data_IF_780129032363
#
_entry.id   IF_780129032363
#
_cell.length_a   1.000
_cell.length_b   1.000
_cell.length_c   1.000
_cell.angle_alpha   90.00
_cell.angle_beta   90.00
_cell.angle_gamma   90.00
#
_symmetry.space_group_name_H-M   'P 1'
#
loop_
_entity.id
_entity.type
_entity.pdbx_description
1 polymer ?
#
# COMPACT_ATOMS: atom_id res chain seq x y z
N UNK A 1 54.46 23.60 -74.96
CA UNK A 1 53.58 22.43 -75.66
C UNK A 1 53.34 21.72 -74.87
N UNK A 2 51.68 21.58 -74.84
CA UNK A 2 50.57 20.73 -73.86
C UNK A 2 50.19 21.51 -72.67
N UNK A 3 49.13 22.30 -72.57
CA UNK A 3 47.34 21.64 -72.71
C UNK A 3 47.25 20.70 -71.57
N UNK A 4 46.62 20.57 -70.61
CA UNK A 4 45.28 21.05 -70.60
C UNK A 4 44.55 20.94 -69.50
N UNK A 5 43.17 21.42 -68.97
CA UNK A 5 42.15 21.01 -68.57
C UNK A 5 41.84 20.68 -67.12
N UNK A 6 41.07 21.43 -66.15
CA UNK A 6 39.89 21.54 -65.44
C UNK A 6 39.52 20.02 -65.23
N UNK A 7 38.83 20.40 -63.96
CA UNK A 7 37.95 19.08 -63.51
C UNK A 7 37.49 19.50 -62.19
N UNK A 8 36.73 19.90 -61.64
CA UNK A 8 35.75 19.62 -60.53
C UNK A 8 34.81 18.59 -60.17
N UNK A 9 34.31 17.62 -59.69
CA UNK A 9 32.89 17.97 -59.65
C UNK A 9 32.26 18.11 -57.69
N UNK A 10 31.72 18.84 -57.60
CA UNK A 10 30.85 18.93 -56.16
C UNK A 10 30.33 17.67 -55.61
N UNK A 11 30.64 17.83 -54.46
CA UNK A 11 29.73 16.79 -53.77
C UNK A 11 28.66 17.82 -53.22
N UNK A 12 27.57 17.60 -54.02
CA UNK A 12 26.09 17.91 -53.03
C UNK A 12 25.70 16.68 -52.49
N UNK A 13 25.48 17.53 -50.54
CA UNK A 13 25.00 17.02 -49.29
C UNK A 13 23.66 17.08 -49.29
N UNK A 14 22.98 16.28 -49.70
CA UNK A 14 21.84 15.78 -49.63
C UNK A 14 21.91 15.45 -48.17
N UNK A 15 21.42 16.65 -47.29
CA UNK A 15 20.78 16.47 -46.23
C UNK A 15 19.20 15.97 -46.72
N UNK A 16 19.21 14.75 -45.98
CA UNK A 16 18.04 14.09 -45.91
C UNK A 16 17.21 14.65 -44.48
N UNK A 17 16.07 15.71 -44.83
CA UNK A 17 15.63 16.02 -43.35
C UNK A 17 14.71 15.18 -43.56
N UNK A 18 15.02 14.55 -42.32
CA UNK A 18 13.63 13.12 -41.96
C UNK A 18 12.20 13.85 -41.53
N UNK A 19 11.16 13.64 -42.15
CA UNK A 19 9.86 14.32 -41.68
C UNK A 19 10.16 13.70 -40.18
N UNK A 20 9.54 14.52 -38.81
CA UNK A 20 9.32 14.00 -37.73
C UNK A 20 7.95 13.51 -37.70
N UNK A 21 7.82 12.35 -37.36
CA UNK A 21 6.54 11.28 -37.15
C UNK A 21 6.14 11.27 -35.89
N UNK A 22 5.90 12.26 -35.06
CA UNK A 22 5.19 12.52 -34.08
C UNK A 22 3.90 12.15 -33.99
N UNK A 23 3.87 11.00 -34.43
CA UNK A 23 2.53 10.32 -33.70
C UNK A 23 2.34 8.80 -33.58
N UNK A 24 1.92 8.92 -31.90
CA UNK A 24 1.45 6.95 -31.57
C UNK A 24 2.69 7.09 -30.25
N UNK A 25 3.54 7.66 -29.37
CA UNK A 25 4.20 7.34 -28.75
C UNK A 25 3.07 6.89 -27.22
N UNK A 26 2.18 7.21 -26.92
CA UNK A 26 1.43 7.45 -25.78
C UNK A 26 0.33 6.13 -25.02
N UNK A 27 0.10 5.37 -25.94
CA UNK A 27 -0.37 4.17 -25.66
C UNK A 27 0.55 3.14 -24.62
N UNK A 28 2.06 3.44 -25.58
CA UNK A 28 2.89 1.93 -24.49
C UNK A 28 3.74 2.66 -23.31
N UNK A 29 3.69 3.92 -23.35
CA UNK A 29 4.03 4.53 -21.76
C UNK A 29 3.47 4.03 -20.60
N UNK A 30 1.81 3.85 -20.58
CA UNK A 30 1.60 3.41 -19.81
C UNK A 30 1.55 2.15 -18.70
N UNK A 31 1.82 1.49 -19.44
CA UNK A 31 2.17 -0.11 -19.09
C UNK A 31 3.86 -0.37 -18.04
N UNK A 32 4.52 0.79 -19.07
CA UNK A 32 5.45 0.70 -18.28
C UNK A 32 6.07 1.26 -17.37
N UNK A 33 5.06 1.80 -17.13
CA UNK A 33 4.40 2.82 -15.68
C UNK A 33 4.03 2.06 -14.48
N UNK A 34 2.80 0.98 -15.11
CA UNK A 34 2.91 0.69 -14.24
C UNK A 34 3.34 -0.46 -13.08
N UNK A 35 4.23 -1.49 -14.44
CA UNK A 35 5.33 -2.15 -13.72
C UNK A 35 6.32 -1.23 -12.87
N UNK A 36 7.08 -0.20 -13.18
CA UNK A 36 7.50 0.70 -12.18
C UNK A 36 6.87 1.32 -10.98
N UNK A 37 5.75 1.48 -11.15
CA UNK A 37 5.04 1.64 -9.87
C UNK A 37 4.72 0.34 -8.85
N UNK A 38 5.06 -0.75 -9.44
CA UNK A 38 4.66 -1.95 -8.69
C UNK A 38 6.53 -1.96 -8.01
N UNK A 39 7.19 -2.43 -8.89
CA UNK A 39 8.54 -2.42 -8.12
C UNK A 39 8.83 -1.48 -7.10
N UNK A 40 8.39 0.20 -7.34
CA UNK A 40 8.95 0.69 -6.34
C UNK A 40 7.93 0.79 -5.08
N UNK A 41 6.64 0.26 -5.15
CA UNK A 41 6.27 -0.20 -4.25
C UNK A 41 6.23 -1.23 -3.17
N UNK A 42 6.81 -2.34 -3.91
CA UNK A 42 7.64 -3.38 -3.10
C UNK A 42 8.94 -2.76 -2.76
N UNK A 43 10.02 -2.05 -3.18
CA UNK A 43 11.07 -1.84 -2.64
C UNK A 43 10.59 -0.54 -1.46
N UNK A 44 9.51 0.19 -1.58
CA UNK A 44 9.13 0.88 -0.49
C UNK A 44 8.47 -0.10 0.34
N UNK A 45 8.11 -1.20 0.40
CA UNK A 45 7.22 -1.99 1.24
C UNK A 45 8.29 -2.46 2.14
N UNK A 46 9.33 -3.33 1.51
CA UNK A 46 10.63 -3.25 1.91
C UNK A 46 11.39 -2.46 2.83
N UNK A 47 11.50 -0.90 2.14
CA UNK A 47 12.08 -0.13 3.40
C UNK A 47 11.17 0.45 4.55
N UNK A 48 9.91 0.30 4.39
CA UNK A 48 9.09 0.51 5.50
C UNK A 48 8.95 -0.56 6.18
N UNK A 49 9.49 -1.90 6.12
CA UNK A 49 9.22 -3.09 6.73
C UNK A 49 10.54 -2.65 7.79
N UNK A 50 11.53 -2.23 7.25
CA UNK A 50 13.12 -2.17 8.49
C UNK A 50 12.66 -0.81 9.31
N UNK A 51 11.91 0.37 8.83
CA UNK A 51 11.66 1.89 9.78
C UNK A 51 10.45 0.86 10.78
N UNK A 52 9.56 0.08 10.34
CA UNK A 52 8.82 -0.66 11.53
C UNK A 52 9.36 -1.42 12.33
N UNK A 53 10.51 -2.00 12.33
CA UNK A 53 11.49 -3.03 13.49
C UNK A 53 12.39 -1.88 13.78
N UNK A 54 12.61 -1.05 13.25
CA UNK A 54 13.28 -0.07 14.07
C UNK A 54 12.54 0.97 14.84
N UNK A 55 11.42 1.22 14.94
CA UNK A 55 10.37 1.66 15.64
C UNK A 55 9.25 0.49 16.36
N UNK A 56 9.76 -0.91 16.10
CA UNK A 56 9.13 -1.42 17.40
C UNK A 56 10.13 -1.71 18.24
N UNK A 57 11.41 -1.37 17.69
CA UNK A 57 12.99 -1.92 18.93
C UNK A 57 12.51 -0.66 19.87
N UNK A 58 12.45 0.63 19.08
CA UNK A 58 12.52 1.76 19.98
C UNK A 58 11.38 1.79 20.48
N UNK A 59 10.20 1.36 20.51
CA UNK A 59 8.73 1.31 20.99
C UNK A 59 9.24 0.41 22.48
N UNK A 60 10.09 -0.79 21.78
CA UNK A 60 10.57 -1.90 23.32
C UNK A 60 11.50 -1.23 24.01
N UNK A 61 12.51 -0.43 23.64
CA UNK A 61 13.32 0.33 24.64
C UNK A 61 12.91 1.19 25.55
N UNK A 62 11.59 1.87 25.10
CA UNK A 62 10.94 2.95 25.40
C UNK A 62 9.78 2.09 26.61
N UNK A 63 9.25 0.89 26.27
CA UNK A 63 8.64 0.60 27.52
C UNK A 63 9.47 -0.06 28.49
N UNK A 64 10.71 -0.48 28.14
CA UNK A 64 11.88 -0.55 29.38
C UNK A 64 12.31 0.33 30.62
N UNK A 65 12.14 1.62 30.03
CA UNK A 65 12.07 2.99 31.06
C UNK A 65 10.79 3.18 31.35
N UNK A 66 10.06 2.05 32.63
CA UNK A 66 9.24 2.12 32.76
C UNK A 66 8.55 3.50 33.85
N UNK A 67 8.65 4.78 33.59
CA UNK A 67 8.18 6.11 34.53
C UNK A 67 7.35 6.00 35.84
N UNK A 68 7.02 5.14 35.32
CA UNK A 68 5.58 4.46 36.67
C UNK A 68 6.05 4.05 37.81
N UNK A 69 7.36 3.23 37.72
CA UNK A 69 8.38 2.86 38.67
C UNK A 69 8.75 3.89 39.77
N UNK A 70 9.27 5.02 39.01
CA UNK A 70 9.74 6.27 39.64
C UNK A 70 8.44 6.89 40.09
N UNK A 71 7.32 7.25 39.44
CA UNK A 71 5.93 7.94 40.22
C UNK A 71 5.68 7.09 41.22
N UNK A 72 5.63 6.16 41.21
CA UNK A 72 5.08 4.82 42.58
C UNK A 72 5.90 4.83 43.84
N UNK A 73 7.54 5.26 43.34
CA UNK A 73 8.07 5.84 44.50
C UNK A 73 7.93 7.41 45.17
N UNK A 74 8.16 8.10 44.10
CA UNK A 74 7.37 9.33 44.43
C UNK A 74 5.75 9.19 45.12
N UNK A 75 5.23 8.93 44.70
CA UNK A 75 3.89 8.64 45.43
C UNK A 75 3.94 7.89 47.19
N UNK A 76 5.03 7.28 47.17
CA UNK A 76 5.10 6.83 48.49
C UNK A 76 6.19 7.91 49.88
N UNK A 77 6.24 8.69 48.83
CA UNK A 77 7.25 10.15 49.47
C UNK A 77 6.15 10.63 49.97
N UNK A 78 4.56 10.77 49.40
CA UNK A 78 3.62 11.62 49.60
C UNK A 78 2.94 11.02 50.97
N UNK A 79 2.54 9.75 50.83
CA UNK A 79 2.49 8.66 52.30
C UNK A 79 3.32 8.81 53.23
N UNK A 80 4.51 8.82 53.08
CA UNK A 80 5.70 8.83 53.99
C UNK A 80 5.29 10.47 54.56
N UNK A 81 5.11 12.02 53.98
CA UNK A 81 4.68 12.91 54.78
C UNK A 81 3.92 13.00 55.44
N UNK A 82 2.34 11.98 54.97
CA UNK A 82 1.52 12.07 55.66
C UNK A 82 1.63 11.76 56.76
N UNK A 83 2.22 10.70 56.66
CA UNK A 83 2.45 9.16 58.34
C UNK A 83 2.99 10.13 59.11
N UNK A 84 3.98 10.68 58.18
CA UNK A 84 5.03 11.44 59.59
C UNK A 84 4.18 13.09 59.96
N UNK A 85 3.35 13.59 59.22
CA UNK A 85 2.35 14.37 59.47
C UNK A 85 1.46 14.00 61.01
N UNK A 86 0.67 13.19 60.82
CA UNK A 86 -0.19 12.06 61.33
C UNK A 86 1.02 12.21 62.49
N UNK A 87 1.89 11.14 62.51
CA UNK A 87 3.01 11.31 63.94
C UNK A 87 3.18 12.10 64.91
N UNK A 88 3.63 13.37 64.07
CA UNK A 88 3.66 14.55 64.57
C UNK A 88 2.52 14.90 65.25
N UNK A 89 1.34 14.93 64.72
CA UNK A 89 0.44 15.92 65.14
C UNK A 89 -0.42 14.93 66.74
N UNK A 90 -0.13 13.45 66.37
CA UNK A 90 -0.20 12.76 67.30
C UNK A 90 0.07 12.83 68.64
N UNK A 91 2.50 13.09 68.07
CA UNK A 91 2.85 13.44 69.27
C UNK A 91 2.30 15.09 70.28
N UNK A 92 2.70 15.59 69.54
CA UNK A 92 1.94 17.05 69.80
C UNK A 92 1.02 16.67 70.86
N UNK A 93 -0.08 16.45 70.43
CA UNK A 93 -1.10 15.74 71.16
C UNK A 93 -1.19 15.29 72.95
N UNK A 94 -0.24 14.32 72.41
CA UNK A 94 0.44 13.41 73.60
C UNK A 94 1.35 14.80 74.66
N UNK A 95 2.04 15.94 73.97
CA UNK A 95 3.34 16.26 74.79
C UNK A 95 2.18 17.40 75.42
N UNK A 96 1.01 17.59 74.75
CA UNK A 96 -0.09 18.71 75.29
C UNK A 96 -0.91 17.98 76.46
N UNK A 97 -1.05 16.59 75.91
CA UNK A 97 -1.81 16.33 77.33
C UNK A 97 -0.97 15.69 78.33
N UNK A 98 -0.14 15.62 78.14
CA UNK A 98 1.37 15.89 79.34
C UNK A 98 1.87 17.18 80.25
N UNK A 99 2.00 18.14 79.26
CA UNK A 99 1.87 19.35 79.83
C UNK A 99 0.77 19.85 80.99
N UNK A 100 0.05 18.72 81.06
CA UNK A 100 -1.49 19.30 81.95
C UNK A 100 -1.53 18.13 83.54
N UNK A 101 -0.70 17.51 83.71
CA UNK A 101 -0.44 16.57 84.51
C UNK A 101 1.21 16.71 85.35
N UNK A 102 0.77 16.64 87.01
CA UNK A 102 2.01 17.04 87.70
C UNK A 102 3.10 15.83 87.82
N UNK A 103 4.18 16.77 87.86
CA UNK A 103 5.44 15.57 87.15
C UNK A 103 6.22 14.08 87.73
N UNK A 104 6.28 13.16 87.66
CA UNK A 104 7.16 12.15 88.18
C UNK A 104 7.97 11.98 87.50
N UNK A 105 9.34 11.30 88.37
CA UNK A 105 10.78 11.12 87.85
C UNK A 105 10.91 9.92 86.55
N UNK A 106 9.62 9.26 86.12
CA UNK A 106 9.76 8.32 85.40
C UNK A 106 9.72 8.73 83.38
N UNK A 107 9.97 9.95 83.85
CA UNK A 107 8.96 11.05 82.65
C UNK A 107 10.43 11.44 81.60
N UNK A 108 11.98 11.64 82.78
CA UNK A 108 13.34 12.01 82.21
C UNK A 108 13.76 10.67 81.52
N UNK A 109 13.40 9.50 81.78
CA UNK A 109 13.76 8.37 81.06
C UNK A 109 13.30 8.61 80.00
N UNK A 110 11.95 8.29 79.73
CA UNK A 110 11.30 8.80 78.42
C UNK A 110 12.12 9.38 77.38
N UNK A 111 11.95 10.34 77.88
CA UNK A 111 12.27 12.07 76.93
C UNK A 111 13.67 11.48 76.33
N UNK A 112 14.44 10.72 77.23
CA UNK A 112 15.63 10.80 76.91
C UNK A 112 16.21 9.45 75.98
N UNK A 113 15.12 8.57 75.98
CA UNK A 113 15.00 7.37 75.00
C UNK A 113 14.27 7.92 73.77
N UNK A 114 13.43 8.77 73.76
CA UNK A 114 13.03 9.38 72.67
C UNK A 114 14.01 10.51 71.78
N UNK A 115 14.60 11.00 72.58
CA UNK A 115 16.43 12.02 72.14
C UNK A 115 17.18 10.91 71.48
N UNK A 116 17.42 9.68 72.05
CA UNK A 116 18.04 8.71 71.61
C UNK A 116 17.39 8.15 70.11
N UNK A 117 16.13 7.84 70.37
CA UNK A 117 15.67 7.15 69.16
C UNK A 117 15.85 8.41 67.81
N UNK A 118 15.10 9.77 68.50
CA UNK A 118 15.16 10.36 67.03
C UNK A 118 16.89 10.87 66.61
N UNK A 119 17.79 10.56 67.64
CA UNK A 119 19.15 10.71 66.99
C UNK A 119 19.24 9.20 65.93
N UNK A 120 18.76 7.94 66.77
CA UNK A 120 19.24 6.87 65.72
C UNK A 120 18.26 7.34 64.50
N UNK A 121 17.31 7.85 64.25
CA UNK A 121 16.71 7.84 63.17
C UNK A 121 17.40 9.07 62.40
N UNK A 122 17.95 10.05 63.01
CA UNK A 122 18.42 11.11 61.81
C UNK A 122 20.33 10.75 61.44
N UNK A 123 20.73 9.36 61.83
CA UNK A 123 21.89 8.58 61.59
C UNK A 123 21.47 7.98 60.47
N UNK A 124 19.72 6.86 60.62
CA UNK A 124 19.80 6.14 59.55
C UNK A 124 19.16 7.01 58.11
N UNK A 125 18.29 8.37 58.39
CA UNK A 125 18.04 9.30 57.44
C UNK A 125 19.10 9.13 56.65
N UNK A 126 20.36 10.03 57.51
CA UNK A 126 21.56 10.37 57.04
C UNK A 126 22.29 9.65 56.14
N UNK A 127 22.09 7.95 56.22
CA UNK A 127 23.14 7.04 55.61
C UNK A 127 22.21 6.76 54.45
N UNK A 128 20.92 6.52 54.74
CA UNK A 128 19.84 6.31 53.51
C UNK A 128 19.96 7.60 52.17
N UNK A 129 19.99 9.07 53.12
CA UNK A 129 20.35 10.21 51.61
C UNK A 129 21.87 9.88 51.34
N UNK A 130 22.80 9.66 51.73
CA UNK A 130 24.36 9.14 51.47
C UNK A 130 24.44 8.44 50.22
N UNK A 131 23.86 6.90 50.59
CA UNK A 131 23.22 6.06 49.31
C UNK A 131 22.56 6.44 48.53
N UNK A 132 21.51 7.16 48.48
CA UNK A 132 20.92 7.67 47.24
C UNK A 132 21.46 8.41 46.47
N UNK A 133 22.53 9.48 47.17
CA UNK A 133 23.73 10.46 46.19
C UNK A 133 24.54 10.01 45.37
N UNK A 134 24.88 8.60 46.34
CA UNK A 134 25.65 7.60 45.44
C UNK A 134 25.50 6.76 44.05
N UNK A 135 23.96 6.35 44.84
CA UNK A 135 23.42 6.13 43.10
C UNK A 135 22.93 6.79 42.42
N UNK A 136 22.50 8.36 42.58
CA UNK A 136 22.55 9.06 41.97
C UNK A 136 23.90 9.55 40.71
N UNK A 137 25.05 9.76 41.48
CA UNK A 137 26.64 9.61 40.71
C UNK A 137 26.73 9.28 40.11
N UNK A 138 26.44 7.13 40.41
CA UNK A 138 26.44 6.49 39.54
C UNK A 138 25.90 6.37 38.20
N UNK A 139 24.96 6.61 38.31
CA UNK A 139 23.90 7.21 37.08
C UNK A 139 24.39 8.29 36.10
N UNK A 140 24.74 9.46 37.13
CA UNK A 140 25.10 9.69 35.93
C UNK A 140 26.28 9.86 35.23
N UNK A 141 27.45 9.45 36.17
CA UNK A 141 28.48 8.78 35.80
C UNK A 141 28.59 7.47 34.25
N UNK A 142 27.44 6.60 34.58
CA UNK A 142 27.24 5.57 33.36
C UNK A 142 26.48 6.02 32.16
N UNK A 143 25.54 6.92 32.62
CA UNK A 143 25.18 7.70 31.80
C UNK A 143 25.98 8.76 30.78
N UNK A 144 27.29 9.36 31.08
CA UNK A 144 27.83 9.82 30.83
C UNK A 144 28.99 8.94 29.72
N UNK A 145 29.31 7.74 30.38
CA UNK A 145 30.08 6.68 29.70
C UNK A 145 29.54 5.85 28.63
N UNK A 146 28.26 5.87 28.83
CA UNK A 146 27.37 4.91 27.84
C UNK A 146 26.88 5.88 26.79
N UNK A 147 26.65 7.34 26.79
CA UNK A 147 26.60 8.22 25.44
C UNK A 147 28.11 8.80 24.68
N UNK A 148 28.89 8.41 25.66
CA UNK A 148 30.55 8.74 24.85
C UNK A 148 30.52 7.72 24.21
N UNK A 149 30.61 6.23 24.47
CA UNK A 149 30.00 5.49 23.43
C UNK A 149 29.62 4.62 23.01
N UNK A 150 28.40 5.38 23.05
CA UNK A 150 27.53 5.17 21.47
C UNK A 150 27.90 6.61 20.79
N UNK A 151 28.50 7.77 20.99
CA UNK A 151 28.99 8.61 20.06
C UNK A 151 29.87 8.05 19.11
N UNK A 152 31.02 7.47 20.06
CA UNK A 152 32.75 6.27 19.22
C UNK A 152 31.84 5.55 18.36
N UNK A 153 30.50 4.68 18.55
CA UNK A 153 30.01 3.54 17.82
C UNK A 153 29.65 4.03 16.50
N UNK A 154 28.93 5.21 17.18
CA UNK A 154 27.87 6.40 15.40
C UNK A 154 28.93 7.05 14.59
N UNK A 155 30.12 7.19 15.71
CA UNK A 155 31.65 7.93 14.91
C UNK A 155 32.18 6.59 14.15
N UNK A 156 32.30 5.47 14.42
CA UNK A 156 33.28 4.37 13.46
C UNK A 156 32.73 3.80 12.62
N UNK A 157 31.20 3.28 12.94
CA UNK A 157 29.70 2.33 12.88
C UNK A 157 29.88 2.57 11.30
N UNK A 158 29.26 3.80 11.41
CA UNK A 158 28.57 4.75 10.29
C UNK A 158 29.07 4.75 8.99
N UNK A 159 30.62 5.41 8.88
CA UNK A 159 31.16 6.05 7.85
C UNK A 159 31.49 4.40 6.56
N UNK A 160 31.89 3.47 7.63
CA UNK A 160 31.85 1.76 7.27
C UNK A 160 30.84 1.89 6.19
N UNK A 161 30.02 1.74 7.09
CA UNK A 161 28.77 1.03 6.16
C UNK A 161 28.03 2.40 5.30
N UNK A 162 28.04 3.34 5.59
CA UNK A 162 27.81 4.36 4.62
C UNK A 162 28.58 4.36 3.09
N UNK A 163 29.88 3.83 3.46
CA UNK A 163 30.78 3.46 1.97
C UNK A 163 30.27 2.58 1.43
N UNK A 164 29.85 1.03 2.00
CA UNK A 164 29.50 -0.14 1.56
C UNK A 164 27.79 0.60 0.71
N UNK A 165 27.36 0.82 1.55
CA UNK A 165 25.58 1.61 0.58
C UNK A 165 25.59 2.37 -0.13
N UNK A 166 26.98 3.07 -0.38
CA UNK A 166 26.99 4.21 -1.58
C UNK A 166 27.93 3.36 -2.36
N UNK A 167 28.61 2.28 -2.50
CA UNK A 167 29.15 1.48 -3.19
C UNK A 167 28.09 0.54 -3.26
N UNK A 168 26.62 -0.15 -3.37
CA UNK A 168 25.78 -0.97 -3.70
C UNK A 168 25.03 -0.19 -3.90
N UNK A 169 24.10 1.02 -4.21
CA UNK A 169 23.83 1.93 -4.54
C UNK A 169 24.49 2.17 -5.95
N UNK A 170 25.46 2.61 -6.11
CA UNK A 170 26.31 3.23 -7.05
C UNK A 170 26.06 1.70 -7.78
N UNK A 171 26.84 0.63 -7.75
CA UNK A 171 26.34 -0.39 -8.49
C UNK A 171 25.58 -0.94 -9.15
N UNK A 172 24.17 -1.06 -8.07
CA UNK A 172 22.68 -0.84 -8.68
C UNK A 172 22.46 -0.58 -9.58
N UNK A 173 22.51 1.01 -9.22
CA UNK A 173 22.59 2.15 -10.66
C UNK A 173 22.99 2.03 -11.76
N UNK A 174 24.42 1.44 -12.17
CA UNK A 174 25.21 1.38 -13.38
C UNK A 174 24.58 0.24 -13.57
N UNK A 175 24.05 -0.91 -12.81
CA UNK A 175 23.49 -2.18 -13.53
C UNK A 175 21.98 -1.62 -14.19
N UNK A 176 21.40 -0.64 -13.58
CA UNK A 176 20.49 -0.23 -14.25
C UNK A 176 20.68 0.17 -15.55
N UNK A 177 21.28 1.17 -15.36
CA UNK A 177 21.57 1.75 -16.71
C UNK A 177 22.48 0.70 -17.78
N UNK A 178 23.02 0.22 -17.20
CA UNK A 178 23.56 -1.04 -18.42
C UNK A 178 22.44 -1.83 -19.05
N UNK A 179 21.53 -2.01 -18.07
CA UNK A 179 19.98 -3.04 -18.46
C UNK A 179 19.66 -2.02 -19.35
N UNK A 180 19.07 -0.83 -19.38
CA UNK A 180 18.45 -0.05 -19.47
C UNK A 180 19.06 0.12 -21.67
N UNK A 181 20.26 0.51 -21.48
CA UNK A 181 21.20 0.64 -22.26
C UNK A 181 21.34 -0.33 -23.55
N UNK A 182 21.25 -2.19 -23.20
CA UNK A 182 21.04 -3.16 -23.61
C UNK A 182 19.52 -3.01 -24.51
N UNK A 183 18.34 -2.98 -23.09
CA UNK A 183 17.07 -3.04 -23.95
C UNK A 183 17.30 -1.86 -25.16
N UNK A 184 17.61 -0.47 -25.04
CA UNK A 184 17.60 0.18 -25.68
C UNK A 184 18.37 -0.19 -27.16
N UNK A 185 19.41 -1.01 -27.07
CA UNK A 185 20.50 -1.35 -28.12
C UNK A 185 19.20 -2.71 -28.69
N UNK A 186 18.64 -3.42 -27.68
CA UNK A 186 17.81 -4.89 -28.43
C UNK A 186 16.69 -4.29 -29.24
N UNK A 187 15.90 -2.93 -28.80
CA UNK A 187 15.24 -2.25 -29.72
C UNK A 187 15.12 -1.66 -30.64
N UNK A 188 16.56 -1.09 -30.84
CA UNK A 188 17.24 -0.34 -31.88
C UNK A 188 17.41 -1.69 -32.92
N UNK A 189 18.04 -2.77 -32.60
CA UNK A 189 18.15 -4.05 -33.29
C UNK A 189 17.10 -4.42 -34.14
N UNK A 190 15.96 -4.78 -32.97
CA UNK A 190 14.51 -5.44 -33.67
C UNK A 190 13.65 -4.08 -34.26
N UNK A 191 13.81 -2.74 -34.55
CA UNK A 191 13.48 -1.93 -35.27
C UNK A 191 14.02 -1.73 -36.65
N UNK A 192 15.29 -2.13 -36.37
CA UNK A 192 16.22 -2.13 -37.92
C UNK A 192 16.00 -3.34 -38.29
N UNK A 193 16.07 -4.76 -37.96
CA UNK A 193 15.54 -5.96 -38.25
C UNK A 193 14.20 -6.05 -38.94
N UNK A 194 12.89 -5.34 -38.56
CA UNK A 194 11.64 -5.09 -39.15
C UNK A 194 11.41 -4.11 -39.80
N UNK A 195 11.80 -2.90 -39.94
CA UNK A 195 11.52 -2.17 -40.63
C UNK A 195 12.37 -1.55 -41.86
N UNK A 196 14.11 -1.70 -41.55
CA UNK A 196 15.06 -1.51 -42.27
C UNK A 196 15.15 -3.11 -43.18
N UNK A 197 14.17 -4.03 -43.18
CA UNK A 197 14.26 -5.15 -43.57
C UNK A 197 14.13 -5.10 -45.33
N UNK A 198 14.39 -5.39 -46.05
CA UNK A 198 14.21 -4.95 -47.24
C UNK A 198 14.56 -5.85 -47.98
N UNK A 199 13.38 -7.19 -48.71
CA UNK A 199 14.00 -8.14 -49.53
C UNK A 199 14.59 -8.25 -50.63
N UNK A 200 15.53 -8.57 -50.50
CA UNK A 200 16.43 -9.12 -51.99
C UNK A 200 15.84 -8.61 -53.00
N UNK A 201 15.13 -9.99 -53.08
CA UNK A 201 13.96 -10.54 -54.43
C UNK A 201 13.04 -9.32 -54.75
N UNK A 202 12.60 -8.37 -53.49
CA UNK A 202 11.17 -7.35 -53.59
C UNK A 202 11.55 -6.41 -52.97
N UNK A 203 12.48 -5.28 -53.44
CA UNK A 203 12.66 -4.18 -52.50
C UNK A 203 11.52 -3.35 -52.09
N UNK A 204 10.16 -3.23 -52.72
CA UNK A 204 9.10 -2.53 -52.37
C UNK A 204 8.30 -3.54 -51.73
N UNK A 205 8.82 -4.49 -51.19
CA UNK A 205 7.98 -4.98 -49.85
C UNK A 205 8.53 -5.13 -48.71
N UNK A 206 8.65 -4.05 -48.16
CA UNK A 206 8.93 -3.56 -46.93
C UNK A 206 8.06 -4.07 -46.03
N UNK A 207 7.74 -4.40 -44.78
CA UNK A 207 7.13 -4.36 -43.51
C UNK A 207 6.49 -3.26 -43.63
N UNK A 208 6.71 -2.24 -43.36
CA UNK A 208 5.51 -0.73 -43.75
C UNK A 208 4.75 -1.28 -44.67
N UNK A 209 4.95 -1.47 -45.77
CA UNK A 209 3.98 -1.68 -46.47
C UNK A 209 3.18 -2.77 -46.82
N UNK A 210 3.55 -4.23 -45.78
CA UNK A 210 2.88 -5.23 -45.61
C UNK A 210 2.31 -4.81 -44.09
N UNK A 211 2.31 -4.00 -43.28
CA UNK A 211 0.92 -3.36 -42.34
C UNK A 211 0.09 -2.33 -42.83
N UNK A 212 0.65 -1.83 -43.93
CA UNK A 212 -0.28 -0.51 -44.37
C UNK A 212 -1.54 -1.66 -45.55
N UNK A 213 -1.22 -2.73 -45.99
CA UNK A 213 -2.26 -3.38 -46.69
C UNK A 213 -2.94 -3.99 -45.51
N UNK A 214 -2.30 -4.71 -44.49
CA UNK A 214 -2.72 -5.35 -43.12
C UNK A 214 -4.14 -4.45 -43.14
N UNK A 215 -3.71 -3.11 -42.60
CA UNK A 215 -4.27 -2.26 -42.25
C UNK A 215 -5.68 -1.99 -43.35
N UNK A 216 -5.25 -1.59 -43.93
CA UNK A 216 -6.45 -1.69 -45.35
C UNK A 216 -7.51 -2.56 -45.44
N UNK A 217 -6.86 -4.11 -45.46
CA UNK A 217 -7.77 -4.68 -45.21
C UNK A 217 -8.85 -4.93 -43.86
N UNK A 218 -8.28 -4.69 -43.02
CA UNK A 218 -9.06 -4.87 -41.39
C UNK A 218 -9.82 -3.22 -41.78
N UNK A 219 -9.98 -2.08 -42.38
CA UNK A 219 -10.81 -1.49 -42.61
C UNK A 219 -11.80 -1.88 -43.57
N UNK A 220 -11.54 -2.50 -44.45
CA UNK A 220 -12.15 -2.91 -45.51
C UNK A 220 -13.20 -3.99 -44.70
N UNK A 221 -12.47 -4.76 -44.14
CA UNK A 221 -13.65 -5.87 -43.42
C UNK A 221 -14.19 -5.08 -42.23
N UNK A 222 -13.68 -3.96 -41.21
CA UNK A 222 -15.10 -3.11 -40.54
C UNK A 222 -15.91 -2.80 -41.35
N UNK A 223 -15.80 -2.38 -42.81
CA UNK A 223 -16.66 -1.80 -43.03
C UNK A 223 -18.16 -2.65 -43.50
N UNK A 224 -17.00 -4.14 -44.36
CA UNK A 224 -18.73 -4.83 -44.62
C UNK A 224 -19.17 -5.49 -43.26
N UNK A 225 -18.34 -5.56 -42.19
CA UNK A 225 -19.47 -6.31 -40.88
C UNK A 225 -20.84 -4.73 -40.62
N UNK A 226 -20.40 -3.49 -40.75
CA UNK A 226 -21.17 -2.47 -40.74
C UNK A 226 -22.30 -2.45 -41.42
N UNK A 227 -21.60 -2.74 -42.85
CA UNK A 227 -23.24 -3.04 -43.89
C UNK A 227 -23.74 -4.10 -43.64
N UNK A 228 -23.53 -5.03 -43.44
CA UNK A 228 -23.98 -6.52 -42.19
C UNK A 228 -24.89 -6.24 -41.69
N UNK A 229 -24.23 -5.56 -40.47
CA UNK A 229 -25.04 -4.73 -38.97
C UNK A 229 -26.35 -3.83 -39.42
N UNK A 230 -26.16 -3.41 -40.26
CA UNK A 230 -27.43 -2.22 -40.84
C UNK A 230 -28.32 -3.19 -41.59
N UNK A 231 -27.85 -3.93 -42.26
CA UNK A 231 -28.74 -4.90 -43.12
C UNK A 231 -29.91 -5.89 -41.80
N UNK A 232 -28.69 -6.40 -41.14
CA UNK A 232 -29.45 -7.21 -39.65
C UNK A 232 -30.99 -6.37 -39.01
N UNK A 233 -30.33 -4.56 -38.84
CA UNK A 233 -31.00 -4.09 -38.09
C UNK A 233 -32.18 -3.91 -39.22
N UNK A 234 -32.38 -3.54 -40.04
CA UNK A 234 -33.23 -3.65 -40.85
C UNK A 234 -34.23 -4.75 -40.89
N UNK A 235 -33.83 -5.93 -41.11
CA UNK A 235 -34.23 -7.34 -40.55
C UNK A 235 -34.99 -7.21 -39.35
N UNK A 236 -34.25 -7.39 -38.88
CA UNK A 236 -34.89 -7.19 -37.02
C UNK A 236 -36.34 -5.86 -37.21
N UNK A 237 -36.20 -4.84 -37.55
CA UNK A 237 -37.40 -3.82 -37.77
C UNK A 237 -38.54 -4.43 -38.41
N UNK A 238 -38.09 -4.92 -39.74
CA UNK A 238 -39.15 -5.55 -40.29
C UNK A 238 -39.78 -6.48 -39.47
N UNK A 239 -39.22 -7.91 -38.53
CA UNK A 239 -39.45 -8.88 -37.93
C UNK A 239 -40.39 -7.67 -36.89
N UNK A 240 -39.83 -6.98 -36.30
CA UNK A 240 -40.63 -6.57 -34.80
C UNK A 240 -41.72 -5.94 -35.63
N UNK A 241 -41.85 -4.75 -36.60
CA UNK A 241 -42.85 -4.61 -37.12
C UNK A 241 -43.93 -5.47 -37.49
N UNK A 242 -43.74 -6.91 -37.89
CA UNK A 242 -44.65 -8.07 -38.14
C UNK A 242 -45.53 -8.76 -37.28
N UNK A 243 -44.16 -8.78 -35.93
CA UNK A 243 -44.81 -9.01 -34.19
C UNK A 243 -45.33 -8.10 -34.04
N UNK A 244 -45.34 -6.68 -34.47
CA UNK A 244 -46.32 -5.52 -33.71
C UNK A 244 -47.47 -5.83 -34.30
N UNK A 245 -47.73 -6.11 -35.78
CA UNK A 245 -49.37 -6.71 -36.28
C UNK A 245 -49.61 -7.79 -35.76
N UNK A 246 -49.14 -8.90 -35.72
CA UNK A 246 -49.41 -9.92 -35.00
C UNK A 246 -50.12 -9.90 -33.43
N UNK A 247 -49.45 -9.31 -32.81
CA UNK A 247 -49.67 -8.58 -31.35
C UNK A 247 -50.84 -7.47 -31.28
N UNK A 248 -51.36 -6.93 -32.30
CA UNK A 248 -52.36 -6.11 -32.70
C UNK A 248 -51.57 -4.63 -31.99
N UNK A 249 -51.48 -3.62 -32.96
CA UNK A 249 -51.33 -2.42 -32.84
C UNK A 249 -52.50 -1.88 -32.19
N UNK A 250 -52.39 -1.39 -30.36
CA UNK A 250 -52.86 -0.51 -29.46
C UNK A 250 -53.38 -0.80 -28.48
N UNK A 251 -53.33 -0.44 -27.17
CA UNK A 251 -53.78 -0.40 -25.87
C UNK A 251 -54.94 -1.10 -25.68
N UNK A 252 -56.11 -1.15 -26.60
CA UNK A 252 -57.37 -1.53 -26.02
C UNK A 252 -57.75 -3.22 -26.67
N UNK A 253 -57.31 -3.66 -27.67
CA UNK A 253 -57.77 -4.88 -28.22
C UNK A 253 -56.65 -6.08 -28.05
N UNK A 254 -56.81 -7.01 -27.03
CA UNK A 254 -55.74 -8.07 -26.64
C UNK A 254 -55.58 -8.84 -28.09
N UNK A 255 -54.39 -8.94 -27.88
CA UNK A 255 -53.46 -9.48 -29.17
C UNK A 255 -54.47 -11.25 -29.56
N UNK A 256 -54.86 -10.96 -31.31
CA UNK A 256 -55.71 -12.23 -31.24
C UNK A 256 -54.85 -13.77 -30.82
N UNK A 257 -53.53 -13.15 -31.00
CA UNK A 257 -52.29 -14.66 -30.98
C UNK A 257 -52.57 -14.87 -29.44
N UNK A 258 -52.18 -14.24 -28.40
CA UNK A 258 -52.44 -14.53 -27.03
C UNK A 258 -53.64 -14.81 -26.61
N UNK A 259 -54.95 -14.67 -27.45
CA UNK A 259 -56.16 -15.22 -27.08
C UNK A 259 -56.04 -16.91 -28.13
N UNK A 260 -55.81 -17.18 -29.13
CA UNK A 260 -55.67 -18.10 -29.36
C UNK A 260 -54.94 -19.35 -28.72
N UNK A 261 -53.66 -18.55 -27.76
CA UNK A 261 -52.56 -19.40 -26.79
C UNK A 261 -53.76 -19.62 -25.39
N UNK A 262 -54.47 -18.84 -25.52
CA UNK A 262 -55.09 -18.56 -23.82
C UNK A 262 -56.31 -19.46 -24.44
N UNK A 263 -56.78 -20.03 -25.45
CA UNK A 263 -57.97 -20.72 -25.88
C UNK A 263 -57.48 -21.81 -25.95
N UNK A 264 -56.47 -22.41 -26.80
CA UNK A 264 -55.33 -23.67 -26.74
C UNK A 264 -55.36 -23.89 -25.20
N UNK A 265 -54.82 -23.89 -24.16
CA UNK A 265 -54.91 -23.80 -23.04
C UNK A 265 -56.37 -24.50 -22.48
N UNK A 266 -56.74 -23.27 -22.83
CA UNK A 266 -58.62 -24.02 -21.76
C UNK A 266 -58.93 -25.38 -22.73
N UNK A 267 -58.99 -25.40 -23.51
CA UNK A 267 -59.74 -26.30 -24.27
C UNK A 267 -58.59 -27.84 -23.80
N UNK A 268 -57.14 -27.31 -23.88
CA UNK A 268 -56.02 -28.92 -22.94
C UNK A 268 -56.53 -29.32 -21.98
N UNK A 269 -56.80 -28.10 -20.91
CA UNK A 269 -57.32 -27.99 -20.26
C UNK A 269 -59.06 -29.10 -19.76
N UNK A 270 -60.18 -28.60 -20.42
CA UNK A 270 -61.25 -29.08 -20.37
C UNK A 270 -61.44 -30.36 -21.56
N UNK A 271 -60.28 -31.17 -22.29
CA UNK A 271 -59.88 -32.44 -23.03
C UNK A 271 -59.42 -33.08 -21.65
N UNK A 272 -58.53 -32.66 -20.76
CA UNK A 272 -57.83 -33.52 -19.71
C UNK A 272 -58.46 -34.18 -18.73
N UNK A 273 -59.80 -32.66 -18.29
CA UNK A 273 -60.70 -32.79 -16.96
C UNK A 273 -61.77 -34.16 -17.67
N UNK A 274 -62.29 -33.82 -19.01
CA UNK A 274 -63.31 -34.77 -19.33
C UNK A 274 -62.48 -36.20 -19.91
N UNK A 275 -61.22 -36.35 -19.57
CA UNK A 275 -60.11 -37.57 -19.96
C UNK A 275 -60.43 -38.08 -18.68
N UNK A 276 -60.00 -37.08 -17.49
CA UNK A 276 -60.68 -37.76 -16.41
C UNK A 276 -61.73 -38.08 -15.48
N UNK A 277 -62.91 -37.37 -16.02
CA UNK A 277 -64.30 -37.49 -16.10
C UNK A 277 -64.57 -38.70 -16.21
N UNK A 278 -64.40 -39.05 -18.01
CA UNK A 278 -64.14 -40.37 -18.80
C UNK A 278 -63.51 -41.48 -17.88
N UNK A 279 -62.37 -41.52 -17.45
CA UNK A 279 -61.66 -42.03 -16.24
C UNK A 279 -62.52 -42.90 -14.81
N UNK A 280 -63.37 -41.84 -14.57
CA UNK A 280 -64.00 -42.06 -13.16
C UNK A 280 -65.30 -42.85 -13.58
N UNK A 281 -66.30 -42.40 -14.73
CA UNK A 281 -66.86 -43.15 -15.69
C UNK A 281 -66.71 -44.73 -15.89
N UNK A 282 -65.23 -45.36 -16.00
CA UNK A 282 -64.87 -46.25 -16.11
C UNK A 282 -64.12 -46.59 -17.86
N UNK A 283 -64.30 -45.60 -18.74
CA UNK A 283 -63.82 -45.58 -19.52
C UNK A 283 -62.73 -45.25 -19.62
N UNK A 284 -61.87 -46.63 -20.07
CA UNK A 284 -60.34 -46.58 -20.63
C UNK A 284 -60.23 -46.23 -21.80
N UNK A 285 -60.23 -45.36 -22.78
CA UNK A 285 -60.33 -44.92 -24.08
C UNK A 285 -59.07 -46.37 -24.60
N UNK A 286 -59.36 -45.98 -26.05
CA UNK A 286 -58.18 -47.11 -26.99
C UNK A 286 -57.15 -46.31 -27.18
N UNK A 287 -55.60 -46.91 -26.29
CA UNK A 287 -54.42 -46.75 -26.42
C UNK A 287 -54.20 -46.11 -27.64
#
# INVERSE_FOLDING_TARGET
MCSSARGAPGRANSVRTVPDFEFGFNICILNTNVLRLKILNELLSELSLNDQELARSLTHLQRSIDPSSFASKLSNDSALEARLSEEIESRLSSILEFLGGDVDIPLLDQIHKEIEDIASLESELSSTWSSSIDVISRINELHITLQTELLDAISTIPPALNKKHKADNALSAAVIEASLVKLSFMRARSHQKFYGYVSKTQPDATMIKALSIAQDKLRDEADDLLEEERALDSQIEEYARLMRLVDGSSESDRAGFAQIVEDYIRVEKETEECRRDLRRLGWTGPD
#
